data_IF_700827412354
#
_entry.id   IF_700827412354
#
_cell.length_a   1.000
_cell.length_b   1.000
_cell.length_c   1.000
_cell.angle_alpha   90.00
_cell.angle_beta   90.00
_cell.angle_gamma   90.00
#
_symmetry.space_group_name_H-M   'P 1'
#
loop_
_entity.id
_entity.type
_entity.pdbx_description
1 polymer ?
#
# COMPACT_ATOMS: atom_id res chain seq x y z
N UNK A 1 -11.32 -16.82 -0.23
CA UNK A 1 -10.04 -15.14 -0.89
C UNK A 1 -9.70 -14.65 0.76
N UNK A 2 -8.58 -15.07 0.74
CA UNK A 2 -7.22 -14.19 1.80
C UNK A 2 -7.48 -12.78 1.11
N UNK A 3 -7.83 -11.76 2.21
CA UNK A 3 -7.65 -10.28 1.96
C UNK A 3 -5.70 -10.37 2.32
N UNK A 4 -5.46 -9.20 1.78
CA UNK A 4 -4.28 -8.46 2.13
C UNK A 4 -3.88 -7.02 1.75
N UNK A 5 -2.60 -6.97 2.51
CA UNK A 5 -2.80 -5.26 2.84
C UNK A 5 -0.74 -5.30 1.95
N UNK A 6 -0.99 -4.21 0.67
CA UNK A 6 0.55 -4.24 0.23
C UNK A 6 0.48 -2.70 0.80
N UNK A 7 1.76 -2.03 0.62
CA UNK A 7 2.20 -0.59 0.55
C UNK A 7 3.32 -0.42 -0.06
N UNK A 8 3.30 1.14 -0.67
CA UNK A 8 4.01 1.30 -2.08
C UNK A 8 4.17 2.85 -1.03
N UNK A 9 5.52 2.94 -1.16
CA UNK A 9 6.04 4.43 -1.15
C UNK A 9 5.81 5.40 -1.82
N UNK A 10 5.78 6.59 -1.57
CA UNK A 10 5.26 8.19 -2.75
C UNK A 10 5.72 8.11 -4.08
N UNK A 11 5.57 7.39 -4.80
CA UNK A 11 5.73 6.97 -6.30
C UNK A 11 4.83 6.65 -7.14
N UNK A 12 4.59 7.70 -7.87
CA UNK A 12 3.36 7.06 -8.62
C UNK A 12 3.38 6.12 -9.77
N UNK A 13 4.50 6.07 -10.46
CA UNK A 13 4.93 5.45 -11.64
C UNK A 13 5.39 3.58 -10.85
N UNK A 14 6.18 3.55 -9.47
CA UNK A 14 5.98 1.99 -8.91
C UNK A 14 4.66 2.14 -8.41
N UNK A 15 3.46 2.94 -7.99
CA UNK A 15 2.38 2.36 -8.01
C UNK A 15 1.77 1.53 -9.34
N UNK A 16 1.55 2.53 -10.21
CA UNK A 16 1.09 1.86 -11.28
C UNK A 16 1.84 0.33 -11.20
N UNK A 17 3.01 0.57 -11.77
CA UNK A 17 3.75 -0.48 -11.86
C UNK A 17 3.22 -1.89 -10.77
N UNK A 18 3.40 -1.40 -9.78
CA UNK A 18 2.99 -3.00 -8.84
C UNK A 18 1.41 -3.01 -8.94
N UNK A 19 -0.10 -1.87 -9.03
CA UNK A 19 -1.43 -2.03 -9.62
C UNK A 19 -0.89 -2.98 -10.97
N UNK A 20 -0.44 -3.12 -11.80
CA UNK A 20 -0.32 -3.77 -13.36
C UNK A 20 0.15 -5.45 -12.52
N UNK A 21 1.32 -5.31 -11.92
CA UNK A 21 1.70 -6.43 -11.71
C UNK A 21 0.70 -7.54 -11.01
N UNK A 22 -0.20 -6.65 -9.64
CA UNK A 22 -1.07 -7.66 -9.23
C UNK A 22 -2.83 -7.89 -10.35
N UNK A 23 -2.84 -6.90 -11.39
CA UNK A 23 -3.91 -7.42 -12.13
C UNK A 23 -3.67 -8.26 -12.85
N UNK A 24 -1.87 -8.48 -13.33
CA UNK A 24 -1.81 -9.85 -14.39
C UNK A 24 -1.53 -11.07 -13.53
N UNK A 25 -1.51 -11.01 -12.47
CA UNK A 25 -1.90 -12.14 -11.39
C UNK A 25 -2.88 -13.06 -11.04
N UNK A 26 -4.15 -11.80 -11.48
CA UNK A 26 -5.40 -12.08 -11.26
C UNK A 26 -5.72 -11.11 -10.19
N UNK A 27 -5.00 -11.04 -9.12
CA UNK A 27 -5.53 -10.24 -7.64
C UNK A 27 -7.08 -8.82 -8.12
N UNK A 28 -7.78 -8.78 -7.48
CA UNK A 28 -8.36 -7.68 -7.21
C UNK A 28 -8.28 -6.86 -6.23
N UNK A 29 -8.44 -5.38 -6.92
CA UNK A 29 -7.76 -4.23 -6.06
C UNK A 29 -9.18 -3.71 -5.44
N UNK A 30 -9.07 -3.72 -3.89
CA UNK A 30 -10.35 -3.43 -3.50
C UNK A 30 -9.89 -1.90 -2.91
N UNK A 31 -9.02 -1.42 -2.76
CA UNK A 31 -8.94 -0.02 -2.02
C UNK A 31 -7.61 0.37 -2.11
N UNK A 32 -7.16 1.78 -2.84
CA UNK A 32 -6.03 2.41 -2.52
C UNK A 32 -5.99 3.59 -2.20
N UNK A 33 -5.51 3.61 -0.60
CA UNK A 33 -5.35 5.17 0.02
C UNK A 33 -3.91 5.52 0.29
N UNK A 34 -3.50 6.50 0.11
CA UNK A 34 -2.88 7.44 0.15
C UNK A 34 -2.64 8.04 1.68
N UNK A 35 -1.65 8.23 2.21
CA UNK A 35 -1.25 9.03 3.38
C UNK A 35 -0.24 9.99 3.12
N UNK A 36 -0.10 10.86 4.09
CA UNK A 36 0.54 11.80 3.90
C UNK A 36 1.56 11.58 5.00
N UNK A 37 2.90 12.29 4.83
CA UNK A 37 3.80 12.15 6.07
C UNK A 37 3.21 12.68 7.11
N UNK A 38 3.59 11.96 8.50
CA UNK A 38 3.15 12.48 9.55
C UNK A 38 3.92 12.08 11.10
N UNK A 39 3.45 12.47 11.60
CA UNK A 39 4.89 12.10 13.03
C UNK A 39 3.89 10.87 13.83
N UNK A 40 4.38 9.88 13.83
CA UNK A 40 3.50 9.01 14.62
C UNK A 40 4.74 9.04 16.40
N UNK A 41 3.69 8.74 17.31
CA UNK A 41 4.50 8.54 18.73
C UNK A 41 4.69 6.96 19.14
N UNK A 42 5.46 6.17 18.89
CA UNK A 42 5.97 5.27 19.44
C UNK A 42 6.37 5.37 20.44
N UNK A 43 6.32 3.72 21.66
CA UNK A 43 6.86 3.34 22.75
C UNK A 43 8.40 4.21 22.68
N UNK A 44 9.23 3.60 21.81
CA UNK A 44 10.44 4.07 21.26
C UNK A 44 11.37 5.63 20.95
N UNK A 45 9.92 6.63 20.79
CA UNK A 45 10.31 7.45 20.30
C UNK A 45 9.16 8.01 19.12
N UNK A 46 9.71 9.56 18.64
CA UNK A 46 8.81 10.02 17.62
C UNK A 46 9.05 9.11 16.30
N UNK A 47 8.40 8.65 15.30
CA UNK A 47 8.87 8.46 14.03
C UNK A 47 7.90 9.50 13.02
N UNK A 48 8.88 9.47 12.25
CA UNK A 48 8.20 10.52 11.31
C UNK A 48 8.01 9.54 9.96
N UNK A 49 7.05 8.89 9.88
CA UNK A 49 6.46 7.81 8.72
C UNK A 49 6.45 8.65 7.36
N UNK A 50 6.75 8.50 6.02
CA UNK A 50 7.02 8.73 5.31
C UNK A 50 5.61 9.22 4.89
N UNK A 51 4.88 9.91 4.10
CA UNK A 51 3.94 9.73 2.75
C UNK A 51 4.17 8.02 2.00
N UNK A 52 3.10 7.67 1.45
CA UNK A 52 2.55 6.37 0.89
C UNK A 52 1.60 6.09 0.47
N UNK A 53 1.80 4.80 -0.40
CA UNK A 53 0.13 3.89 -0.63
C UNK A 53 -0.02 2.97 0.32
N UNK A 54 -1.13 2.77 0.63
CA UNK A 54 -1.95 1.21 1.01
C UNK A 54 -2.68 0.75 0.40
N UNK A 55 -2.68 -0.58 -0.02
CA UNK A 55 -3.36 -0.67 -1.01
C UNK A 55 -3.97 -2.33 -0.31
N UNK A 56 -5.07 -2.50 -0.32
CA UNK A 56 -6.02 -3.51 -0.33
C UNK A 56 -6.53 -4.46 -1.18
N UNK A 57 -6.36 -5.69 -0.96
CA UNK A 57 -6.35 -6.46 -2.07
C UNK A 57 -7.02 -8.17 -1.56
N UNK A 58 -7.63 -8.38 -2.76
CA UNK A 58 -7.63 -9.99 -2.67
C UNK A 58 -7.29 -10.81 -3.44
N UNK A 59 -6.45 -11.93 -3.16
CA UNK A 59 -5.51 -12.59 -3.82
C UNK A 59 -6.46 -13.61 -4.65
N UNK A 60 -6.45 -14.44 -5.98
CA UNK A 60 -7.06 -15.26 -6.33
C UNK A 60 -6.79 -16.95 -5.81
N UNK A 61 -7.94 -17.47 -5.67
CA UNK A 61 -8.26 -18.96 -4.84
C UNK A 61 -7.18 -20.06 -5.65
#
# INVERSE_FOLDING_TARGET
MPYAVETCPDDVDRLKTLLHSLGEEGSRIVNVIWQPTRDILMENGPFTQPSGYIIILEYPS
#
